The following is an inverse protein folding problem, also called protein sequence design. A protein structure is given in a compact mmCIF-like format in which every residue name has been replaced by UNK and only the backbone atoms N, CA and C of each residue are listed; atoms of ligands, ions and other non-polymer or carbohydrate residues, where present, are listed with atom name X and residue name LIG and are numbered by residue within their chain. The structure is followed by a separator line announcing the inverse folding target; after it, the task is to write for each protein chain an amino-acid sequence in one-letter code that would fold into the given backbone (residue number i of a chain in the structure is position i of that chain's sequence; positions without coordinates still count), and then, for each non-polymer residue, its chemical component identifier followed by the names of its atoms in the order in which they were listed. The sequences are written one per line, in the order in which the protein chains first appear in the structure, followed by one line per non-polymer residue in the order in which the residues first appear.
data_IF_138468339031
#
_entry.id   IF_138468339031
#
_cell.length_a   1.000
_cell.length_b   1.000
_cell.length_c   1.000
_cell.angle_alpha   90.00
_cell.angle_beta   90.00
_cell.angle_gamma   90.00
#
_symmetry.space_group_name_H-M   'P 1'
#
loop_
_entity.id
_entity.type
_entity.pdbx_description
1 polymer ?
#
# COMPACT_ATOMS: atom_id res chain seq x y z
N UNK A 1 -10.86 21.16 -4.95
CA UNK A 1 -9.25 21.09 -5.39
C UNK A 1 -8.43 20.65 -4.44
N UNK A 2 -7.60 19.54 -5.24
CA UNK A 2 -6.29 19.39 -5.16
C UNK A 2 -5.74 18.12 -5.87
N UNK A 3 -5.74 18.35 -7.26
CA UNK A 3 -5.33 17.83 -8.19
C UNK A 3 -3.84 17.16 -8.03
N UNK A 4 -3.52 16.88 -6.95
CA UNK A 4 -1.87 16.90 -6.36
C UNK A 4 -1.84 15.75 -7.85
N UNK A 5 -0.81 15.77 -8.79
CA UNK A 5 -0.24 14.69 -9.93
C UNK A 5 0.21 14.21 -9.17
N UNK A 6 -0.60 12.56 -8.61
CA UNK A 6 0.67 11.99 -7.56
C UNK A 6 1.46 11.56 -8.74
N UNK A 7 3.05 11.98 -9.07
CA UNK A 7 3.69 10.99 -9.76
C UNK A 7 3.76 9.72 -9.38
N UNK A 8 3.17 8.01 -9.82
CA UNK A 8 3.02 7.74 -9.93
C UNK A 8 4.31 6.59 -9.01
N UNK A 9 4.88 6.65 -7.55
CA UNK A 9 5.67 5.60 -6.98
C UNK A 9 5.89 4.32 -7.48
N UNK A 10 6.70 4.61 -8.65
CA UNK A 10 6.92 2.94 -9.41
C UNK A 10 8.89 2.30 -9.42
N UNK A 11 8.54 1.30 -8.75
CA UNK A 11 10.31 0.87 -8.76
C UNK A 11 10.30 -0.13 -9.74
N UNK A 12 11.82 -0.50 -9.70
CA UNK A 12 12.05 -1.96 -10.26
C UNK A 12 12.30 -2.79 -9.38
N UNK A 13 11.96 -4.36 -9.49
CA UNK A 13 11.64 -5.25 -8.52
C UNK A 13 13.05 -5.43 -8.14
N UNK A 14 13.59 -5.23 -6.74
CA UNK A 14 14.94 -6.11 -6.57
C UNK A 14 14.20 -7.06 -5.55
N UNK A 15 14.95 -8.48 -5.78
CA UNK A 15 14.41 -9.98 -4.79
C UNK A 15 14.97 -10.40 -3.85
N UNK A 16 14.60 -9.73 -2.46
CA UNK A 16 14.91 -10.53 -1.32
C UNK A 16 14.46 -11.45 -0.74
N UNK A 17 15.57 -12.67 -0.44
CA UNK A 17 15.27 -13.68 0.59
C UNK A 17 14.46 -13.27 1.69
N UNK A 18 13.19 -14.37 1.91
CA UNK A 18 12.61 -14.33 2.84
C UNK A 18 12.89 -15.61 3.87
N UNK A 19 12.20 -15.03 4.98
CA UNK A 19 12.76 -16.20 6.64
C UNK A 19 11.64 -16.62 6.62
N UNK A 20 10.01 -15.89 6.60
CA UNK A 20 8.63 -16.89 6.44
C UNK A 20 8.84 -18.03 5.37
N UNK A 21 8.31 -19.07 5.56
CA UNK A 21 8.63 -20.54 4.33
C UNK A 21 7.42 -20.07 3.28
N UNK A 22 6.59 -19.44 3.77
CA UNK A 22 5.31 -19.16 2.92
C UNK A 22 5.70 -18.48 2.03
N UNK A 23 6.64 -17.39 2.11
CA UNK A 23 7.06 -16.52 1.33
C UNK A 23 8.13 -16.97 0.32
N UNK A 24 8.66 -17.82 0.50
CA UNK A 24 10.09 -17.82 -0.48
C UNK A 24 9.98 -18.18 -1.53
N UNK A 25 10.48 -17.86 -2.63
CA UNK A 25 10.55 -18.21 -3.87
C UNK A 25 8.85 -17.39 -4.71
N UNK A 26 8.54 -16.81 -4.16
CA UNK A 26 7.52 -15.96 -4.73
C UNK A 26 7.80 -14.66 -5.16
N UNK A 27 7.84 -13.90 -6.10
CA UNK A 27 8.67 -13.22 -6.52
C UNK A 27 7.78 -11.73 -6.50
N UNK A 28 6.61 -12.08 -6.18
CA UNK A 28 5.85 -10.41 -5.99
C UNK A 28 5.93 -10.19 -4.62
N UNK A 29 6.06 -10.99 -3.24
CA UNK A 29 6.75 -10.93 -2.26
C UNK A 29 7.48 -10.63 -1.69
N UNK A 30 8.91 -11.18 -2.91
CA UNK A 30 10.05 -10.92 -2.65
C UNK A 30 10.89 -9.62 -3.23
N UNK A 31 9.91 -9.08 -4.04
CA UNK A 31 10.11 -7.32 -4.19
C UNK A 31 9.88 -6.43 -3.38
N UNK A 32 8.70 -6.81 -2.16
CA UNK A 32 8.12 -5.75 -1.27
C UNK A 32 9.12 -5.18 -0.66
N UNK A 33 8.61 -3.64 -0.17
CA UNK A 33 9.76 -3.94 1.08
C UNK A 33 10.37 -4.86 2.48
N UNK A 34 10.97 -4.86 3.26
CA UNK A 34 11.49 -5.25 4.26
C UNK A 34 10.07 -5.44 5.32
N UNK A 35 9.59 -6.57 6.22
CA UNK A 35 8.76 -6.50 7.21
C UNK A 35 9.75 -6.05 8.29
N UNK A 36 9.18 -4.86 8.97
CA UNK A 36 9.83 -4.13 9.75
C UNK A 36 9.20 -4.71 11.32
N UNK A 37 10.18 -4.03 12.34
CA UNK A 37 10.01 -4.57 13.75
C UNK A 37 9.69 -3.60 14.13
N UNK A 38 8.53 -3.22 15.32
CA UNK A 38 7.87 -2.26 16.17
C UNK A 38 8.97 -1.07 15.80
N UNK A 39 10.44 -1.28 16.17
CA UNK A 39 11.34 -0.18 15.95
C UNK A 39 11.56 0.56 14.96
N UNK A 40 11.95 -0.25 13.60
CA UNK A 40 11.75 0.01 12.63
C UNK A 40 10.63 1.29 12.09
N UNK A 41 9.27 0.34 11.83
CA UNK A 41 8.17 1.22 11.92
C UNK A 41 8.17 2.08 12.76
N UNK A 42 8.63 2.39 13.70
CA UNK A 42 8.15 3.50 14.49
C UNK A 42 8.90 4.45 14.12
N UNK A 43 10.65 4.33 13.35
CA UNK A 43 11.07 5.21 12.97
C UNK A 43 11.00 5.69 11.28
N UNK A 44 10.24 4.69 10.57
CA UNK A 44 9.84 5.14 9.21
C UNK A 44 8.61 5.68 8.96
N UNK A 45 7.59 5.39 10.12
CA UNK A 45 6.52 6.60 9.95
C UNK A 45 7.23 7.81 10.80
N UNK A 46 7.59 8.08 11.65
CA UNK A 46 7.95 9.45 12.27
C UNK A 46 8.07 10.33 11.26
N UNK A 47 7.87 11.20 11.61
CA UNK A 47 8.47 12.85 11.36
C UNK A 47 8.15 13.42 11.62
N UNK A 48 9.67 14.36 12.46
CA UNK A 48 9.90 15.30 13.19
C UNK A 48 10.47 16.44 11.88
N UNK A 49 9.85 17.40 12.19
CA UNK A 49 9.83 18.60 11.35
C UNK A 49 11.69 19.69 11.90
N UNK A 50 12.04 20.12 10.97
CA UNK A 50 13.10 20.71 11.18
C UNK A 50 12.55 21.95 12.23
N UNK A 51 14.21 21.93 12.92
CA UNK A 51 13.95 22.66 14.71
C UNK A 51 15.12 23.43 14.24
N UNK A 52 15.00 24.90 14.08
CA UNK A 52 16.48 25.92 14.63
C UNK A 52 15.75 26.73 15.20
N UNK A 53 16.19 27.21 16.66
CA UNK A 53 16.25 28.06 17.95
C UNK A 53 16.11 29.64 17.21
N UNK A 54 17.31 29.79 16.30
CA UNK A 54 17.35 30.89 15.50
C UNK A 54 16.05 31.77 15.16
N UNK A 55 15.03 30.79 14.89
CA UNK A 55 13.60 31.14 14.09
C UNK A 55 12.50 31.89 15.19
N UNK A 56 13.04 31.97 16.46
CA UNK A 56 12.54 32.85 17.35
C UNK A 56 12.73 33.90 17.53
N UNK A 57 13.85 34.50 16.57
CA UNK A 57 14.63 35.43 16.75
C UNK A 57 14.07 36.42 15.42
N UNK A 58 13.32 35.50 14.74
CA UNK A 58 12.95 35.85 13.14
C UNK A 58 11.75 37.28 13.34
N UNK A 59 11.94 38.40 12.41
CA UNK A 59 10.76 38.85 12.46
C UNK A 59 9.53 38.03 12.41
N UNK A 60 8.61 38.93 13.43
CA UNK A 60 7.09 38.19 13.32
C UNK A 60 6.24 37.71 11.90
N UNK A 61 6.46 38.27 10.99
CA UNK A 61 5.99 37.49 9.70
C UNK A 61 6.44 36.64 9.38
N UNK A 62 7.71 36.68 9.05
CA UNK A 62 8.62 35.64 8.71
C UNK A 62 8.18 34.62 9.91
N UNK A 63 8.69 34.58 10.79
CA UNK A 63 8.03 33.37 11.84
C UNK A 63 6.78 32.39 11.00
N UNK A 64 5.74 33.48 11.31
CA UNK A 64 4.55 32.77 11.01
C UNK A 64 4.38 31.78 9.90
N UNK A 65 5.50 32.40 8.72
CA UNK A 65 5.65 31.45 7.28
C UNK A 65 6.10 29.61 8.25
N UNK A 66 6.99 29.80 9.53
CA UNK A 66 7.31 28.17 10.12
C UNK A 66 6.81 27.21 10.58
N UNK A 67 5.27 27.87 11.23
CA UNK A 67 4.28 27.27 11.90
C UNK A 67 3.54 26.07 11.14
N UNK A 68 3.41 26.03 9.90
CA UNK A 68 2.86 25.42 9.06
C UNK A 68 3.88 24.10 8.71
N UNK A 69 4.71 24.23 8.88
CA UNK A 69 5.56 22.78 8.88
C UNK A 69 5.44 22.09 10.17
N UNK A 70 4.88 22.47 11.41
CA UNK A 70 4.21 21.74 12.37
C UNK A 70 2.98 21.07 12.36
N UNK A 71 2.17 20.82 11.27
CA UNK A 71 1.27 20.53 10.72
C UNK A 71 1.90 18.73 10.30
N UNK A 72 2.97 18.78 9.54
CA UNK A 72 3.75 17.56 8.99
C UNK A 72 4.04 16.27 10.13
N UNK A 73 4.33 17.25 11.63
CA UNK A 73 4.90 16.48 12.74
C UNK A 73 3.49 15.28 12.93
N UNK A 74 4.81 13.73 13.02
CA UNK A 74 3.84 12.71 13.23
C UNK A 74 4.40 11.43 13.76
N UNK A 75 4.35 11.18 15.18
CA UNK A 75 4.80 10.48 16.33
C UNK A 75 3.94 9.18 15.91
N UNK A 76 3.96 7.91 15.85
CA UNK A 76 3.74 6.95 16.05
C UNK A 76 3.27 6.62 17.38
N UNK A 77 1.71 6.36 17.48
CA UNK A 77 1.31 5.67 18.84
C UNK A 77 0.85 3.84 18.23
N UNK A 78 1.47 3.29 19.29
CA UNK A 78 1.31 1.80 19.20
C UNK A 78 0.22 1.16 18.84
N UNK A 79 -1.18 2.04 18.06
CA UNK A 79 -2.12 1.56 17.16
C UNK A 79 -2.09 1.63 15.77
N UNK A 80 -0.82 2.71 15.44
CA UNK A 80 -0.14 2.74 14.43
C UNK A 80 0.84 1.70 13.84
N UNK A 81 1.84 1.65 15.14
CA UNK A 81 2.24 0.20 14.44
C UNK A 81 1.54 -1.31 14.18
N UNK A 82 0.69 -1.49 15.25
CA UNK A 82 -0.26 -2.90 15.46
C UNK A 82 -0.86 -2.15 13.20
N UNK A 83 -1.28 -1.37 12.82
CA UNK A 83 -2.16 -1.22 11.85
C UNK A 83 -0.72 -1.25 10.93
N UNK A 84 -0.02 -0.75 10.87
CA UNK A 84 1.43 -1.51 10.32
C UNK A 84 1.15 -2.89 10.03
N UNK A 85 1.84 -3.21 11.02
CA UNK A 85 1.81 -4.52 10.74
C UNK A 85 0.39 -5.70 10.37
N UNK A 86 -0.30 -5.11 10.57
CA UNK A 86 -1.90 -5.66 9.91
C UNK A 86 -1.81 -5.66 8.62
N UNK A 87 -1.62 -4.02 8.14
CA UNK A 87 -1.31 -3.90 6.32
C UNK A 87 -0.56 -5.20 6.01
N UNK A 88 0.74 -5.06 6.39
CA UNK A 88 2.26 -5.64 6.22
C UNK A 88 1.96 -7.18 5.96
N UNK A 89 1.02 -7.99 6.76
CA UNK A 89 0.52 -9.12 6.64
C UNK A 89 -0.43 -9.46 5.77
N UNK A 90 -1.47 -8.74 5.14
CA UNK A 90 -2.10 -8.81 4.83
C UNK A 90 -2.13 -8.39 3.06
N UNK A 91 -1.00 -7.45 2.70
CA UNK A 91 -0.06 -7.62 1.47
C UNK A 91 0.52 -8.69 1.18
N UNK A 92 1.16 -9.16 2.01
CA UNK A 92 1.41 -10.62 1.39
C UNK A 92 1.27 -11.96 1.41
N UNK A 93 0.35 -11.82 2.35
CA UNK A 93 -0.98 -13.06 2.25
C UNK A 93 -1.24 -13.11 1.14
N UNK A 94 -2.11 -11.63 1.31
CA UNK A 94 -2.61 -11.35 -0.35
C UNK A 94 -1.98 -12.29 -1.47
N UNK A 95 -0.91 -12.16 -1.80
CA UNK A 95 0.19 -12.57 -2.97
C UNK A 95 0.79 -14.09 -2.64
N UNK A 96 0.52 -14.95 -1.81
CA UNK A 96 1.05 -16.00 -1.21
C UNK A 96 0.40 -17.38 -2.22
N UNK A 97 -0.69 -16.84 -2.79
CA UNK A 97 -1.58 -17.77 -3.81
C UNK A 97 -1.30 -17.45 -4.93
N UNK A 98 -0.54 -16.44 -5.37
CA UNK A 98 -0.29 -15.45 -6.66
C UNK A 98 0.88 -15.58 -6.88
N UNK A 99 1.61 -16.94 -6.64
CA UNK A 99 3.09 -16.34 -7.11
C UNK A 99 3.23 -17.20 -8.64
N UNK A 100 3.80 -16.26 -9.81
CA UNK A 100 3.79 -16.27 -11.04
C UNK A 100 5.01 -17.39 -11.41
N UNK A 101 6.01 -17.50 -10.58
CA UNK A 101 6.30 -18.69 -10.70
C UNK A 101 5.73 -20.20 -10.61
N UNK A 102 4.88 -20.65 -9.83
CA UNK A 102 3.92 -21.68 -9.29
C UNK A 102 3.22 -22.05 -10.76
N UNK A 103 3.33 -23.57 -10.71
CA UNK A 103 2.36 -24.41 -12.16
C UNK A 103 0.82 -23.84 -11.33
N UNK A 104 0.77 -23.81 -10.11
CA UNK A 104 -0.81 -24.34 -9.62
C UNK A 104 -1.64 -22.48 -9.95
N UNK A 105 -0.49 -21.58 -9.89
CA UNK A 105 -1.42 -20.25 -10.21
C UNK A 105 -1.41 -20.17 -11.73
N UNK A 106 -0.98 -20.65 -12.64
CA UNK A 106 -0.93 -20.41 -14.01
C UNK A 106 -2.31 -21.15 -14.58
N UNK A 107 -2.44 -22.83 -13.60
CA UNK A 107 -3.23 -23.35 -14.01
C UNK A 107 -4.92 -22.50 -13.52
N UNK A 108 -4.53 -21.81 -12.42
CA UNK A 108 -5.85 -21.68 -12.09
C UNK A 108 -6.02 -19.94 -12.57
N UNK A 109 -4.69 -19.74 -13.13
CA UNK A 109 -5.31 -17.80 -13.88
C UNK A 109 -5.85 -18.82 -15.54
N UNK A 110 -5.44 -19.78 -16.07
CA UNK A 110 -6.28 -20.36 -16.80
C UNK A 110 -7.65 -20.98 -17.19
N UNK A 111 -7.75 -21.26 -15.71
CA UNK A 111 -8.79 -21.75 -15.85
C UNK A 111 -9.99 -20.80 -15.56
N UNK A 112 -9.53 -19.88 -15.02
CA UNK A 112 -10.52 -18.18 -14.55
C UNK A 112 -10.88 -18.05 -16.10
N UNK A 113 -9.98 -17.87 -16.91
CA UNK A 113 -9.92 -17.38 -18.12
C UNK A 113 -11.29 -18.32 -18.82
N UNK A 114 -10.94 -19.46 -18.94
CA UNK A 114 -11.91 -20.71 -19.52
C UNK A 114 -13.40 -20.17 -18.82
N UNK A 115 -13.53 -19.73 -17.78
CA UNK A 115 -14.59 -20.02 -16.99
C UNK A 115 -15.17 -18.09 -17.53
N UNK A 116 -14.42 -17.27 -18.00
CA UNK A 116 -15.07 -16.11 -18.52
C UNK A 116 -15.66 -16.66 -20.11
N UNK A 117 -15.04 -17.11 -20.67
CA UNK A 117 -15.52 -17.99 -21.94
C UNK A 117 -16.78 -18.83 -21.67
N UNK A 118 -17.07 -19.29 -20.17
CA UNK A 118 -18.94 -19.99 -20.54
C UNK A 118 -18.45 -21.43 -20.08
N UNK A 119 -16.90 -22.05 -20.02
CA UNK A 119 -16.75 -23.06 -19.65
C UNK A 119 -16.97 -23.39 -17.98
N UNK A 120 -17.82 -24.50 -17.15
CA UNK A 120 -18.19 -24.61 -16.16
C UNK A 120 -16.68 -25.40 -15.63
N UNK A 121 -15.72 -24.84 -15.05
CA UNK A 121 -15.14 -25.28 -14.07
C UNK A 121 -15.01 -25.66 -13.02
N UNK A 122 -15.04 -26.45 -11.81
CA UNK A 122 -15.07 -26.92 -10.72
C UNK A 122 -13.93 -26.31 -10.32
N UNK A 123 -13.76 -25.21 -9.20
CA UNK A 123 -12.58 -24.55 -8.41
C UNK A 123 -12.65 -24.81 -7.11
N UNK A 124 -12.10 -25.70 -6.84
CA UNK A 124 -11.84 -25.48 -5.19
C UNK A 124 -11.00 -23.95 -4.85
N UNK A 125 -11.24 -22.66 -5.15
CA UNK A 125 -11.07 -21.74 -4.88
C UNK A 125 -11.34 -21.51 -3.72
N UNK A 126 -9.85 -21.41 -2.41
CA UNK A 126 -10.19 -21.23 -1.13
C UNK A 126 -9.75 -19.64 -1.35
N UNK A 127 -10.52 -18.99 -0.63
CA UNK A 127 -10.61 -17.05 -0.99
C UNK A 127 -9.19 -16.99 -0.25
N UNK A 128 -8.34 -16.09 -0.71
CA UNK A 128 -7.05 -15.08 0.03
C UNK A 128 -7.59 -13.81 0.38
N UNK A 129 -8.75 -13.64 0.05
CA UNK A 129 -9.32 -12.34 0.28
C UNK A 129 -9.50 -11.99 1.96
N UNK A 130 -8.43 -11.22 2.15
CA UNK A 130 -8.37 -10.54 3.66
C UNK A 130 -8.97 -9.22 3.98
N UNK A 131 -9.80 -8.79 4.88
CA UNK A 131 -9.90 -7.37 4.83
C UNK A 131 -9.35 -6.89 6.42
N UNK A 132 -9.19 -5.60 6.28
CA UNK A 132 -9.22 -4.80 7.46
C UNK A 132 -9.70 -3.57 7.93
N UNK A 133 -10.27 -3.46 9.04
CA UNK A 133 -11.50 -2.55 9.56
C UNK A 133 -11.18 -1.10 10.39
N UNK A 134 -10.45 0.37 10.01
CA UNK A 134 -10.49 0.95 10.84
C UNK A 134 -11.44 1.94 10.92
N UNK A 135 -11.95 1.44 12.38
CA UNK A 135 -12.81 2.73 13.11
C UNK A 135 -12.67 3.53 14.36
N UNK A 136 -13.08 4.61 13.87
CA UNK A 136 -13.03 6.05 15.30
C UNK A 136 -13.84 7.18 15.15
N UNK A 137 -13.74 8.13 15.60
CA UNK A 137 -14.45 9.73 15.11
C UNK A 137 -13.88 10.34 14.32
N UNK A 138 -14.13 11.16 13.35
CA UNK A 138 -14.11 12.14 12.59
C UNK A 138 -12.57 13.20 13.17
N UNK A 139 -11.46 13.42 12.56
CA UNK A 139 -10.43 14.26 12.52
C UNK A 139 -9.35 13.44 13.32
N UNK A 140 -9.25 12.09 13.87
CA UNK A 140 -8.49 11.34 14.90
C UNK A 140 -7.59 11.12 14.13
N UNK A 141 -7.10 11.20 13.01
CA UNK A 141 -6.21 10.60 11.95
C UNK A 141 -5.76 9.37 11.46
N UNK A 142 -7.22 8.60 11.00
CA UNK A 142 -7.51 7.77 10.63
C UNK A 142 -6.47 7.57 8.86
N UNK A 143 -7.10 8.31 8.35
CA UNK A 143 -6.62 8.81 7.15
C UNK A 143 -5.28 8.89 6.74
N UNK A 144 -4.76 9.94 7.42
CA UNK A 144 -3.18 9.67 7.83
C UNK A 144 -2.44 9.00 8.06
N UNK A 145 -2.88 8.08 9.18
CA UNK A 145 -2.27 6.96 9.34
C UNK A 145 -2.11 5.44 8.17
N UNK A 146 -3.44 5.79 7.82
CA UNK A 146 -3.78 5.37 6.35
C UNK A 146 -2.21 4.98 5.09
N UNK A 147 -2.25 6.51 5.17
CA UNK A 147 -1.26 7.44 4.37
C UNK A 147 0.20 6.99 4.47
N UNK A 148 0.51 7.12 5.69
CA UNK A 148 1.97 7.14 5.96
C UNK A 148 2.27 5.67 6.02
N UNK A 149 1.03 5.03 6.50
CA UNK A 149 1.16 3.53 6.41
C UNK A 149 1.92 3.07 4.39
N UNK A 150 0.42 3.34 3.69
CA UNK A 150 1.45 3.33 2.28
C UNK A 150 2.50 3.69 1.43
N UNK A 151 2.80 5.17 2.48
CA UNK A 151 3.93 5.66 2.57
C UNK A 151 5.15 4.50 2.26
N UNK A 152 5.31 3.55 3.01
CA UNK A 152 6.75 3.07 3.10
C UNK A 152 6.27 2.21 2.05
N UNK A 153 5.08 1.58 1.11
CA UNK A 153 5.62 0.92 0.25
C UNK A 153 5.20 1.57 -1.55
N UNK A 154 6.10 1.07 -2.36
CA UNK A 154 6.15 1.89 -3.54
C UNK A 154 4.39 1.39 -4.19
N UNK A 155 3.90 2.39 -5.33
CA UNK A 155 2.68 1.98 -5.45
C UNK A 155 2.80 0.94 -6.75
N UNK A 156 3.97 0.95 -7.53
CA UNK A 156 4.27 -0.39 -8.44
C UNK A 156 5.38 -0.68 -8.46
N UNK A 157 5.44 -1.87 -8.67
CA UNK A 157 6.89 -3.01 -8.86
C UNK A 157 6.60 -3.34 -9.97
N UNK A 158 7.61 -3.38 -11.03
CA UNK A 158 7.85 -3.33 -12.42
C UNK A 158 8.92 -4.50 -12.55
N UNK A 159 8.12 -5.94 -12.79
CA UNK A 159 9.63 -6.79 -12.81
C UNK A 159 9.69 -7.47 -14.52
N UNK A 160 11.17 -7.04 -15.04
CA UNK A 160 11.90 -6.94 -15.81
C UNK A 160 11.74 -8.72 -16.23
N UNK A 161 11.97 -8.73 -17.64
CA UNK A 161 12.22 -10.05 -18.00
C UNK A 161 13.02 -11.21 -16.76
N UNK A 162 12.58 -12.78 -16.93
CA UNK A 162 11.60 -13.33 -17.70
C UNK A 162 10.32 -13.03 -17.23
N UNK A 163 10.14 -12.42 -15.59
CA UNK A 163 8.73 -12.25 -15.36
C UNK A 163 7.96 -11.19 -16.40
N UNK A 164 7.84 -10.06 -16.79
CA UNK A 164 7.66 -8.90 -17.78
C UNK A 164 6.11 -8.48 -16.92
N UNK A 165 6.02 -8.33 -15.82
CA UNK A 165 4.90 -7.79 -15.31
C UNK A 165 4.68 -6.93 -14.30
N UNK A 166 3.95 -5.70 -14.15
CA UNK A 166 3.50 -4.67 -13.25
C UNK A 166 2.95 -5.11 -12.14
N UNK A 167 3.32 -5.05 -10.90
CA UNK A 167 2.71 -5.47 -9.70
C UNK A 167 2.36 -4.17 -9.12
N UNK A 168 0.32 -4.18 -9.11
CA UNK A 168 0.30 -3.07 -8.06
C UNK A 168 0.23 -3.48 -6.68
N UNK A 169 0.66 -2.63 -5.99
CA UNK A 169 1.22 -2.99 -4.20
C UNK A 169 -0.14 -2.24 -3.67
N UNK A 170 -0.96 -1.44 -3.88
CA UNK A 170 -1.60 -0.56 -3.15
C UNK A 170 -2.37 0.32 -4.50
N UNK A 171 -3.89 0.20 -4.28
CA UNK A 171 -4.47 1.25 -5.05
C UNK A 171 -5.60 1.87 -3.84
N UNK A 172 -5.76 3.12 -3.92
CA UNK A 172 -6.62 3.88 -2.72
C UNK A 172 -7.49 4.35 -3.15
N UNK A 173 -8.55 3.90 -3.21
CA UNK A 173 -10.09 4.24 -3.60
C UNK A 173 -10.72 5.66 -2.63
N UNK A 174 -11.70 6.16 -3.08
CA UNK A 174 -12.45 7.48 -2.16
C UNK A 174 -13.90 6.56 -1.96
N UNK A 175 -15.18 6.68 -1.61
CA UNK A 175 -16.20 6.29 -1.34
C UNK A 175 -17.09 7.27 -2.06
N UNK A 176 -16.87 7.40 -3.23
CA UNK A 176 -18.01 8.10 -4.11
C UNK A 176 -18.87 9.06 -3.39
N UNK A 177 -19.20 10.03 -3.65
CA UNK A 177 -19.71 11.15 -3.57
C UNK A 177 -21.49 10.56 -3.00
N UNK A 178 -21.63 10.15 -4.27
CA UNK A 178 -23.11 9.59 -4.62
C UNK A 178 -23.46 8.16 -3.76
N UNK A 179 -22.32 7.73 -3.49
CA UNK A 179 -22.25 5.71 -2.50
C UNK A 179 -22.78 5.00 -3.22
N UNK A 180 -22.53 5.31 -5.09
CA UNK A 180 -23.01 4.24 -6.05
C UNK A 180 -21.67 3.27 -6.42
N UNK A 181 -22.53 1.97 -6.50
CA UNK A 181 -20.99 1.01 -6.67
C UNK A 181 -20.47 1.35 -8.11
N UNK A 182 -21.47 1.47 -8.88
CA UNK A 182 -21.04 2.05 -10.39
C UNK A 182 -19.89 3.06 -10.36
N UNK A 183 -20.05 4.04 -9.75
CA UNK A 183 -19.31 5.34 -9.34
C UNK A 183 -17.91 4.35 -8.83
N UNK A 184 -17.97 3.64 -7.96
CA UNK A 184 -16.73 3.05 -7.43
C UNK A 184 -16.00 2.65 -8.21
N UNK A 185 -16.59 1.66 -9.13
CA UNK A 185 -16.09 0.71 -10.13
C UNK A 185 -15.50 1.44 -10.69
N UNK A 186 -15.86 2.56 -11.16
CA UNK A 186 -15.14 4.00 -12.64
C UNK A 186 -14.18 3.99 -12.22
N UNK A 187 -14.43 4.63 -10.97
CA UNK A 187 -12.83 5.18 -9.81
C UNK A 187 -11.55 3.97 -9.88
N UNK A 188 -12.17 2.77 -9.68
CA UNK A 188 -11.46 1.74 -9.53
C UNK A 188 -10.95 1.47 -10.95
N UNK A 189 -11.12 1.38 -12.77
CA UNK A 189 -10.82 0.93 -13.71
C UNK A 189 -9.74 2.59 -13.84
N UNK A 190 -10.38 3.96 -14.00
CA UNK A 190 -9.49 5.34 -14.02
C UNK A 190 -8.42 5.49 -13.60
N UNK A 191 -8.22 4.78 -12.09
CA UNK A 191 -6.87 5.00 -11.84
C UNK A 191 -6.09 3.20 -11.89
N UNK A 192 -6.48 2.38 -12.24
CA UNK A 192 -5.56 1.81 -13.10
C UNK A 192 -5.39 1.43 -14.15
N UNK A 193 -5.94 2.05 -14.95
CA UNK A 193 -5.55 2.69 -16.22
C UNK A 193 -4.50 3.64 -16.52
N UNK A 194 -3.97 4.42 -15.11
CA UNK A 194 -3.23 5.39 -15.27
C UNK A 194 -1.85 4.55 -14.65
#
# INVERSE_FOLDING_TARGET
MSEWGEKLNAQVAEYKKQDVIDFQGNPLIEALPPILSPEEAFEALSYYPEFDEKERLLPTHIRYHAIPRLTRFFQPVMQHLDLEQRFSRLLRYGYVSRNPLSPNFTKSLSAAHHSLTGQKIKHDIRSTASSITLMGFSGIGKTTAIERILSLYPQLIIHKHPLNITQVVWLKLNCPHDGSLKSLCMDFFLKMDR
#
